data_IF_996544110800
#
_entry.id   IF_996544110800
#
_cell.length_a   1.000
_cell.length_b   1.000
_cell.length_c   1.000
_cell.angle_alpha   90.00
_cell.angle_beta   90.00
_cell.angle_gamma   90.00
#
_symmetry.space_group_name_H-M   'P 1'
#
loop_
_entity.id
_entity.type
_entity.pdbx_description
1 polymer ?
#
# COMPACT_ATOMS: atom_id res chain seq x y z
N UNK A 1 -9.85 12.56 -0.81
CA UNK A 1 -8.52 12.21 -0.91
C UNK A 1 -8.77 10.80 -1.74
N UNK A 2 -7.35 10.32 -2.28
CA UNK A 2 -7.83 9.19 -2.89
C UNK A 2 -6.97 8.02 -1.49
N UNK A 3 -7.49 7.21 -0.88
CA UNK A 3 -7.43 6.86 -0.06
C UNK A 3 -7.59 5.38 0.28
N UNK A 4 -8.10 4.43 -0.82
CA UNK A 4 -8.04 2.97 -1.13
C UNK A 4 -7.02 2.36 -1.68
N UNK A 5 -6.83 1.16 -1.77
CA UNK A 5 -6.23 0.01 -2.09
C UNK A 5 -6.37 0.08 -3.65
N UNK A 6 -7.35 0.46 -4.43
CA UNK A 6 -8.01 0.62 -5.76
C UNK A 6 -6.53 1.61 -6.13
N UNK A 7 -7.13 3.16 -5.29
CA UNK A 7 -6.18 4.46 -5.64
C UNK A 7 -4.51 3.79 -5.81
N UNK A 8 -4.03 3.01 -4.31
CA UNK A 8 -2.75 2.65 -4.68
C UNK A 8 -2.27 2.05 -5.68
N UNK A 9 -2.71 0.83 -5.83
CA UNK A 9 -2.78 -0.01 -7.20
C UNK A 9 -2.70 0.76 -8.68
N UNK A 10 -3.94 2.06 -8.74
CA UNK A 10 -3.99 3.15 -9.91
C UNK A 10 -2.36 3.60 -9.98
N UNK A 11 -1.72 4.01 -8.63
CA UNK A 11 -1.02 5.28 -8.57
C UNK A 11 0.34 3.88 -8.77
N UNK A 12 0.70 2.85 -8.97
CA UNK A 12 1.81 2.16 -8.32
C UNK A 12 2.08 1.50 -10.31
N UNK A 13 0.81 1.41 -11.06
CA UNK A 13 0.98 1.49 -12.21
C UNK A 13 1.28 2.14 -13.23
N UNK A 14 0.75 3.87 -12.72
CA UNK A 14 1.19 4.76 -13.33
C UNK A 14 2.44 5.06 -13.32
N UNK A 15 3.09 4.77 -12.10
CA UNK A 15 4.22 4.78 -11.64
C UNK A 15 5.36 3.79 -12.40
N UNK A 16 4.29 2.69 -12.93
CA UNK A 16 5.25 1.56 -13.64
C UNK A 16 5.80 2.01 -15.22
N UNK A 17 4.71 2.97 -16.03
CA UNK A 17 4.24 3.47 -17.10
C UNK A 17 5.68 4.49 -17.15
N UNK A 18 5.39 5.39 -16.18
CA UNK A 18 6.68 6.74 -15.92
C UNK A 18 8.24 6.12 -16.04
N UNK A 19 8.23 4.41 -15.17
CA UNK A 19 9.27 4.24 -15.84
C UNK A 19 10.02 3.42 -16.99
N UNK A 20 8.64 3.59 -17.96
CA UNK A 20 8.84 2.22 -19.29
C UNK A 20 8.93 3.49 -19.96
N UNK A 21 8.90 4.75 -19.78
CA UNK A 21 9.26 5.97 -20.81
C UNK A 21 10.79 5.75 -21.33
N UNK A 22 10.57 5.31 -22.68
CA UNK A 22 12.32 5.02 -23.62
C UNK A 22 13.10 6.61 -23.55
N UNK A 23 12.35 7.35 -23.70
CA UNK A 23 12.65 9.45 -23.59
C UNK A 23 13.08 9.68 -22.10
N UNK A 24 12.64 8.93 -21.26
CA UNK A 24 13.54 9.18 -19.80
C UNK A 24 14.67 8.66 -19.64
N UNK A 25 15.67 9.94 -19.58
CA UNK A 25 16.98 9.55 -19.39
C UNK A 25 17.78 10.20 -18.48
N UNK A 26 19.13 10.04 -18.65
CA UNK A 26 20.01 10.94 -17.19
C UNK A 26 19.47 11.11 -16.46
N UNK A 27 19.48 12.24 -15.54
CA UNK A 27 19.13 13.15 -14.39
C UNK A 27 17.89 12.74 -14.04
N UNK A 28 16.88 13.04 -14.98
CA UNK A 28 15.49 12.41 -15.00
C UNK A 28 15.07 11.45 -14.79
N UNK A 29 15.74 10.28 -15.18
CA UNK A 29 15.23 8.79 -15.00
C UNK A 29 15.98 8.58 -13.77
N UNK A 30 17.33 9.42 -13.11
CA UNK A 30 17.48 8.48 -11.72
C UNK A 30 16.73 9.45 -10.62
N UNK A 31 16.04 10.71 -11.05
CA UNK A 31 14.89 11.19 -9.91
C UNK A 31 13.82 10.62 -10.51
N UNK A 32 13.00 9.64 -11.04
CA UNK A 32 11.83 8.83 -11.20
C UNK A 32 12.23 7.55 -10.78
N UNK A 33 13.46 6.83 -10.38
CA UNK A 33 14.07 5.80 -9.92
C UNK A 33 13.89 5.90 -8.51
N UNK A 34 14.64 7.53 -7.98
CA UNK A 34 14.17 7.49 -6.46
C UNK A 34 12.87 8.00 -5.96
N UNK A 35 12.08 8.54 -7.11
CA UNK A 35 10.51 8.55 -6.54
C UNK A 35 9.90 7.18 -6.68
N UNK A 36 10.47 6.33 -7.46
CA UNK A 36 9.66 4.83 -7.51
C UNK A 36 10.00 4.38 -6.25
N UNK A 37 11.36 3.99 -5.88
CA UNK A 37 11.83 3.36 -4.36
C UNK A 37 10.62 4.16 -3.66
N UNK A 38 10.97 5.31 -3.35
CA UNK A 38 9.94 6.06 -2.31
C UNK A 38 8.19 5.63 -2.42
N UNK A 39 8.03 5.50 -3.14
CA UNK A 39 6.44 5.54 -3.78
C UNK A 39 5.90 3.86 -3.23
N UNK A 40 6.99 3.30 -3.78
CA UNK A 40 6.68 1.61 -3.07
C UNK A 40 7.16 1.20 -1.80
N UNK A 41 8.10 1.96 -0.72
CA UNK A 41 8.16 1.73 0.10
C UNK A 41 6.95 2.28 1.12
N UNK A 42 6.21 3.20 0.80
CA UNK A 42 5.40 4.48 1.09
C UNK A 42 4.05 2.71 1.00
N UNK A 43 3.82 2.43 -0.30
CA UNK A 43 2.60 1.56 -0.35
C UNK A 43 3.24 0.23 0.33
N UNK A 44 4.06 -0.49 0.24
CA UNK A 44 4.32 -1.42 0.80
C UNK A 44 3.99 -1.70 2.45
N UNK A 45 4.24 -0.47 3.29
CA UNK A 45 3.76 0.31 4.34
C UNK A 45 2.17 0.01 4.57
N UNK A 46 1.01 0.51 3.80
CA UNK A 46 0.00 0.63 3.40
C UNK A 46 -0.36 -0.85 3.44
N UNK A 47 0.15 -1.45 2.21
CA UNK A 47 -0.39 -3.08 2.03
C UNK A 47 -0.15 -3.73 3.58
N UNK A 48 0.94 -3.08 4.25
CA UNK A 48 1.56 -3.96 5.56
C UNK A 48 0.45 -3.85 6.94
N UNK A 49 -0.12 -2.63 6.75
CA UNK A 49 -1.44 -1.98 7.80
C UNK A 49 -2.14 -3.01 7.10
N UNK A 50 -3.10 -2.29 5.98
CA UNK A 50 -3.99 -3.56 5.66
C UNK A 50 -3.70 -4.89 6.16
N UNK A 51 -2.65 -6.17 5.56
CA UNK A 51 -2.86 -7.43 6.08
C UNK A 51 -2.94 -7.17 7.48
N UNK A 52 -2.31 -6.46 8.34
CA UNK A 52 -2.72 -6.81 9.70
C UNK A 52 -3.59 -6.33 10.36
N UNK A 53 -4.39 -5.44 9.54
CA UNK A 53 -6.00 -5.33 10.26
C UNK A 53 -7.09 -6.68 9.76
N UNK A 54 -6.66 -6.85 8.31
CA UNK A 54 -7.11 -8.36 8.19
C UNK A 54 -7.13 -9.51 8.62
N UNK A 55 -5.94 -9.49 9.25
CA UNK A 55 -5.57 -10.73 10.44
C UNK A 55 -6.29 -10.77 11.70
N UNK A 56 -6.64 -9.11 12.15
CA UNK A 56 -6.84 -9.20 13.34
C UNK A 56 -8.24 -9.62 12.94
N UNK A 57 -9.19 -8.89 11.89
CA UNK A 57 -10.22 -9.72 11.79
C UNK A 57 -10.11 -10.84 11.59
N UNK A 58 -9.87 -12.08 10.82
CA UNK A 58 -9.83 -13.33 10.81
C UNK A 58 -9.84 -13.73 11.97
N UNK A 59 -8.68 -13.17 12.64
CA UNK A 59 -8.64 -13.75 14.33
C UNK A 59 -9.99 -13.37 14.64
N UNK A 60 -10.46 -12.48 14.71
CA UNK A 60 -12.69 -12.02 15.15
C UNK A 60 -13.26 -13.05 14.70
N UNK A 61 -13.21 -13.44 13.85
CA UNK A 61 -13.97 -14.55 13.41
C UNK A 61 -14.02 -15.72 13.28
N UNK A 62 -13.15 -16.35 13.82
CA UNK A 62 -12.96 -17.59 13.76
C UNK A 62 -12.70 -18.08 15.69
N UNK A 63 -13.07 -16.43 16.47
CA UNK A 63 -13.49 -17.06 17.86
C UNK A 63 -14.46 -17.43 18.35
N UNK A 64 -14.41 -18.21 19.58
CA UNK A 64 -15.74 -19.25 19.86
C UNK A 64 -16.51 -17.84 21.20
N UNK A 65 -15.97 -16.74 21.69
CA UNK A 65 -16.44 -16.31 22.38
C UNK A 65 -16.79 -14.30 21.69
N UNK A 66 -17.94 -14.22 21.32
CA UNK A 66 -18.49 -13.42 20.35
C UNK A 66 -18.35 -11.86 21.25
N UNK A 67 -17.60 -11.74 22.02
CA UNK A 67 -17.53 -10.25 22.69
C UNK A 67 -15.92 -9.86 22.92
N UNK A 68 -15.13 -10.69 21.95
CA UNK A 68 -13.79 -9.65 21.60
C UNK A 68 -14.21 -8.91 21.32
N UNK A 69 -12.91 -7.88 21.06
CA UNK A 69 -12.90 -6.71 19.72
C UNK A 69 -11.46 -6.49 19.49
N UNK A 70 -12.11 -5.74 17.88
CA UNK A 70 -10.11 -5.59 17.72
C UNK A 70 -9.43 -4.36 18.37
N UNK A 71 -8.21 -4.67 18.90
CA UNK A 71 -7.62 -3.35 19.07
C UNK A 71 -7.76 -1.97 18.02
N UNK A 72 -8.49 -0.85 19.34
CA UNK A 72 -8.80 0.55 18.34
C UNK A 72 -7.38 0.73 16.93
N UNK A 73 -6.36 0.25 17.80
CA UNK A 73 -5.12 0.57 16.97
C UNK A 73 -4.75 0.00 15.57
N UNK A 74 -6.15 -0.88 15.63
CA UNK A 74 -6.46 -1.65 14.19
C UNK A 74 -7.78 -1.56 13.18
N UNK A 75 -8.63 -0.22 14.11
CA UNK A 75 -9.71 -0.01 13.50
C UNK A 75 -9.49 1.09 12.28
N UNK A 76 -9.93 0.26 11.08
CA UNK A 76 -9.67 1.22 9.56
C UNK A 76 -10.23 2.00 9.36
#
# INVERSE_FOLDING_TARGET
>A
MKNTLKDLNDHLFAQLERLSDEELTGEKLANEISRAKSVTSVASQIIANGTLVLEGRKLIDDRMNANTELPKMLEG
#
